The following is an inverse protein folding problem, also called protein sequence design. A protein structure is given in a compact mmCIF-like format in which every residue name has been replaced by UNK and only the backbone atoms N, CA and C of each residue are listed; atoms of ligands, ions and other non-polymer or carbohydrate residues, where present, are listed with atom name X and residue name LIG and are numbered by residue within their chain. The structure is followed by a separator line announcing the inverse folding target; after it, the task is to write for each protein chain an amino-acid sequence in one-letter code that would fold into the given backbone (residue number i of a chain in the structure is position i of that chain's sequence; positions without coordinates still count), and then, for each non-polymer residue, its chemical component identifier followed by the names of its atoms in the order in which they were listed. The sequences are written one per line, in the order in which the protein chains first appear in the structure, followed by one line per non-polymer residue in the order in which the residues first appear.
data_IF_405158801774
#
_entry.id   IF_405158801774
#
_cell.length_a   1.000
_cell.length_b   1.000
_cell.length_c   1.000
_cell.angle_alpha   90.00
_cell.angle_beta   90.00
_cell.angle_gamma   90.00
#
_symmetry.space_group_name_H-M   'P 1'
#
loop_
_entity.id
_entity.type
_entity.pdbx_description
1 polymer ?
#
# COMPACT_ATOMS: atom_id res chain seq x y z
N UNK A 1 -25.26 -12.51 -12.17
CA UNK A 1 -24.43 -12.11 -11.05
C UNK A 1 -23.25 -11.50 -11.77
N UNK A 2 -22.45 -10.17 -11.23
CA UNK A 2 -21.07 -9.77 -11.68
C UNK A 2 -20.05 -10.83 -11.34
N UNK A 3 -18.86 -10.95 -11.99
CA UNK A 3 -17.74 -11.68 -10.97
C UNK A 3 -17.04 -10.39 -10.55
N UNK A 4 -17.44 -9.12 -10.38
CA UNK A 4 -16.40 -7.91 -9.80
C UNK A 4 -16.75 -8.06 -8.68
N UNK A 5 -15.27 -7.60 -7.42
CA UNK A 5 -15.13 -7.40 -6.23
C UNK A 5 -14.54 -5.98 -5.93
N UNK A 6 -15.20 -5.65 -5.19
CA UNK A 6 -14.56 -4.44 -4.53
C UNK A 6 -13.69 -4.24 -3.41
N UNK A 7 -12.69 -3.88 -2.82
CA UNK A 7 -12.10 -4.11 -1.76
C UNK A 7 -11.16 -2.36 -1.18
N UNK A 8 -11.36 -1.98 -0.21
CA UNK A 8 -10.59 -0.92 0.75
C UNK A 8 -9.56 -2.06 1.44
N UNK A 9 -8.63 -1.09 1.53
CA UNK A 9 -7.54 -0.84 2.34
C UNK A 9 -7.17 0.12 3.55
N UNK A 10 -6.74 0.29 4.63
CA UNK A 10 -6.81 1.59 5.17
C UNK A 10 -5.08 1.00 6.03
N UNK A 11 -4.25 1.53 6.40
CA UNK A 11 -2.94 1.63 6.92
C UNK A 11 -2.21 2.93 7.55
N UNK A 12 -2.13 2.93 8.71
CA UNK A 12 -1.28 4.01 9.53
C UNK A 12 0.15 3.66 10.40
N UNK A 13 0.90 4.16 9.98
CA UNK A 13 2.46 3.75 10.59
C UNK A 13 2.87 5.57 11.02
N UNK A 14 3.23 5.32 12.75
CA UNK A 14 4.38 6.53 13.26
C UNK A 14 5.44 6.95 12.42
N UNK A 15 5.74 7.94 12.35
CA UNK A 15 7.12 8.60 11.88
C UNK A 15 7.19 8.69 13.37
N UNK A 16 9.41 7.90 12.91
CA UNK A 16 10.12 8.52 13.85
C UNK A 16 11.63 8.63 13.12
N UNK A 17 12.53 9.23 14.45
CA UNK A 17 14.20 9.43 13.90
C UNK A 17 14.27 7.99 13.57
N UNK A 18 15.50 7.95 12.55
CA UNK A 18 16.44 6.76 12.13
C UNK A 18 15.92 5.56 11.48
N UNK A 19 15.03 6.15 10.86
CA UNK A 19 14.52 5.02 10.11
C UNK A 19 14.33 5.45 7.87
N UNK A 20 14.39 5.24 7.45
CA UNK A 20 13.73 5.49 5.74
C UNK A 20 12.46 6.07 5.50
N UNK A 21 12.06 6.61 4.69
CA UNK A 21 10.36 6.64 4.55
C UNK A 21 10.37 6.10 3.38
N UNK A 22 10.11 5.00 3.35
CA UNK A 22 9.35 4.22 1.90
C UNK A 22 7.81 4.41 1.72
N UNK A 23 7.84 4.91 0.70
CA UNK A 23 6.22 4.82 0.32
C UNK A 23 6.18 4.60 -1.37
N UNK A 24 5.32 3.63 -1.55
CA UNK A 24 5.11 2.75 -2.69
C UNK A 24 6.34 2.14 -3.53
N UNK A 25 6.92 1.73 -2.76
CA UNK A 25 8.32 1.31 -2.83
C UNK A 25 9.24 2.06 -3.26
N UNK A 26 9.37 3.38 -3.28
CA UNK A 26 10.30 4.70 -3.15
C UNK A 26 10.90 5.20 -1.75
N UNK A 27 12.00 5.43 -1.44
CA UNK A 27 12.47 5.71 -0.73
C UNK A 27 12.25 7.45 -0.71
N UNK A 28 11.81 8.18 -0.01
CA UNK A 28 11.43 9.43 -0.27
C UNK A 28 12.48 10.44 1.36
N UNK A 29 13.23 10.80 0.63
CA UNK A 29 14.39 12.22 1.28
C UNK A 29 12.99 12.72 2.27
N UNK A 30 13.35 12.53 3.65
CA UNK A 30 13.12 12.98 4.41
C UNK A 30 13.53 12.68 6.22
N UNK A 31 13.59 13.70 7.23
CA UNK A 31 14.11 13.90 8.73
C UNK A 31 13.68 12.22 9.31
N UNK A 32 12.59 11.55 8.22
CA UNK A 32 11.93 10.79 9.91
C UNK A 32 11.21 9.84 8.72
N UNK A 33 11.18 8.54 9.15
CA UNK A 33 10.63 7.07 8.70
C UNK A 33 9.49 7.17 9.41
N UNK A 34 8.72 5.73 8.61
CA UNK A 34 7.64 5.12 9.26
C UNK A 34 8.36 4.10 10.07
N UNK A 35 8.02 3.53 11.00
CA UNK A 35 8.06 2.38 12.17
C UNK A 35 6.52 1.32 11.78
N UNK A 36 7.38 0.35 12.10
CA UNK A 36 7.13 -1.05 11.46
C UNK A 36 7.97 -2.07 11.16
N UNK A 37 7.46 -3.12 11.47
CA UNK A 37 8.37 -4.35 11.42
C UNK A 37 9.11 -4.81 9.87
N UNK A 38 8.45 -4.36 8.96
CA UNK A 38 8.65 -4.68 7.75
C UNK A 38 9.24 -3.25 7.19
N UNK A 39 9.74 -2.69 6.23
CA UNK A 39 10.01 -1.18 5.73
C UNK A 39 8.90 -0.16 5.96
N UNK A 40 7.39 -0.56 6.64
CA UNK A 40 6.67 -0.15 6.98
C UNK A 40 6.22 0.96 5.52
N UNK A 41 6.01 0.53 4.71
CA UNK A 41 5.61 1.00 3.59
C UNK A 41 3.73 1.14 3.45
N UNK A 42 3.64 2.33 4.59
CA UNK A 42 2.01 2.29 4.41
C UNK A 42 1.11 2.26 3.25
N UNK A 43 1.92 2.80 2.35
CA UNK A 43 0.80 2.82 0.74
C UNK A 43 0.78 1.26 0.34
N UNK A 44 2.10 0.71 0.36
CA UNK A 44 1.83 -0.70 -0.24
C UNK A 44 0.96 -1.66 0.40
N UNK A 45 0.93 -1.07 1.76
CA UNK A 45 0.37 -1.96 2.99
C UNK A 45 -1.62 -1.85 2.74
N UNK A 46 -1.78 -0.70 2.76
CA UNK A 46 -3.32 -0.54 2.38
C UNK A 46 -3.93 -1.47 1.03
N UNK A 47 -3.12 -0.80 -0.48
CA UNK A 47 -2.88 -1.82 -1.22
C UNK A 47 -3.32 -3.35 -1.22
N UNK A 48 -2.54 -4.03 -0.18
CA UNK A 48 -2.61 -5.25 -0.33
C UNK A 48 -3.79 -5.39 0.65
N UNK A 49 -4.24 -4.99 1.46
CA UNK A 49 -5.42 -5.30 2.17
C UNK A 49 -6.55 -4.67 1.62
N UNK A 50 -6.56 -3.84 0.61
CA UNK A 50 -7.64 -3.75 -0.41
C UNK A 50 -8.07 -4.96 -1.29
N UNK A 51 -6.77 -5.47 -1.59
CA UNK A 51 -6.52 -6.63 -2.86
C UNK A 51 -7.11 -7.57 -1.77
N UNK A 52 -6.75 -7.86 -0.46
CA UNK A 52 -6.99 -9.23 0.03
C UNK A 52 -8.51 -9.21 0.27
N UNK A 53 -8.86 -7.86 0.72
CA UNK A 53 -9.95 -7.98 1.11
C UNK A 53 -11.12 -7.97 0.19
N UNK A 54 -11.39 -7.69 -1.33
CA UNK A 54 -11.51 -7.83 -2.25
C UNK A 54 -12.16 -9.39 -2.53
N UNK A 55 -10.76 -9.98 -2.31
CA UNK A 55 -10.84 -11.43 -2.59
C UNK A 55 -11.70 -12.13 -1.61
N UNK A 56 -11.85 -11.82 -0.78
CA UNK A 56 -12.09 -12.12 1.05
C UNK A 56 -11.23 -13.24 1.19
N UNK A 57 -9.73 -13.05 1.23
CA UNK A 57 -8.94 -13.49 1.66
C UNK A 57 -8.04 -13.38 2.74
N UNK A 58 -9.29 -12.34 4.27
CA UNK A 58 -8.37 -11.98 5.03
C UNK A 58 -6.95 -10.43 4.57
N UNK A 59 -6.44 -10.22 5.42
CA UNK A 59 -5.56 -9.29 5.49
C UNK A 59 -3.92 -9.53 5.47
N UNK A 60 -3.41 -8.62 5.68
CA UNK A 60 -1.98 -8.67 5.14
C UNK A 60 -1.05 -9.65 6.60
N UNK A 61 -1.71 -8.84 7.80
CA UNK A 61 -1.65 -9.59 9.36
C UNK A 61 -1.68 -11.23 9.05
N UNK A 62 -2.64 -11.79 8.38
CA UNK A 62 -3.10 -12.92 8.49
C UNK A 62 -1.88 -14.16 7.62
N UNK A 63 -1.64 -13.27 6.68
CA UNK A 63 -0.78 -13.46 5.69
C UNK A 63 0.79 -13.83 5.96
N UNK A 64 0.96 -12.40 6.31
CA UNK A 64 2.71 -12.18 6.71
C UNK A 64 2.34 -11.29 8.28
N UNK A 65 2.49 -12.21 9.20
CA UNK A 65 2.42 -11.74 10.68
C UNK A 65 3.74 -11.37 10.92
N UNK A 66 3.63 -9.67 11.47
CA UNK A 66 4.55 -9.47 12.39
C UNK A 66 5.47 -10.09 13.34
N UNK A 67 5.33 -10.87 13.61
CA UNK A 67 5.81 -11.77 14.36
C UNK A 67 6.77 -12.66 13.97
N UNK A 68 6.74 -13.14 12.84
CA UNK A 68 7.20 -13.58 11.70
C UNK A 68 8.73 -12.96 11.31
N UNK A 69 9.90 -13.37 11.69
CA UNK A 69 11.22 -12.89 11.59
C UNK A 69 11.63 -12.70 10.12
N UNK A 70 10.81 -13.97 9.06
CA UNK A 70 11.03 -13.68 8.16
C UNK A 70 11.10 -12.19 7.51
N UNK A 71 10.21 -12.04 7.98
CA UNK A 71 9.50 -10.28 7.31
C UNK A 71 10.14 -9.17 8.30
N UNK A 72 10.91 -9.13 8.92
CA UNK A 72 11.60 -8.31 9.59
C UNK A 72 12.59 -7.27 8.41
N UNK A 73 12.22 -6.38 8.53
CA UNK A 73 12.33 -5.64 7.37
C UNK A 73 12.48 -5.39 5.77
N UNK A 74 11.37 -6.32 5.69
CA UNK A 74 10.75 -6.93 3.93
C UNK A 74 10.70 -5.83 3.04
N UNK A 75 11.14 -5.81 1.83
CA UNK A 75 10.42 -4.72 1.03
C UNK A 75 8.79 -5.21 0.51
N UNK A 76 7.92 -4.46 1.29
CA UNK A 76 6.38 -4.45 0.99
C UNK A 76 6.27 -4.61 -0.36
N UNK A 77 6.97 -4.23 -1.20
CA UNK A 77 6.81 -4.65 -2.49
C UNK A 77 6.66 -5.87 -3.00
N UNK A 78 7.99 -6.60 -2.50
CA UNK A 78 7.82 -7.80 -2.80
C UNK A 78 6.74 -8.75 -1.85
N UNK A 79 6.34 -8.18 -0.84
CA UNK A 79 4.83 -8.91 -0.46
C UNK A 79 3.70 -8.69 -1.10
N UNK A 80 3.92 -7.22 -1.94
CA UNK A 80 2.76 -7.34 -2.74
C UNK A 80 2.68 -8.32 -4.03
N UNK A 81 3.69 -8.69 -4.71
CA UNK A 81 4.30 -9.75 -5.39
C UNK A 81 3.35 -10.86 -4.82
N UNK A 82 3.71 -11.43 -4.26
CA UNK A 82 3.43 -12.20 -3.26
C UNK A 82 1.34 -12.97 -2.93
N UNK A 83 1.00 -11.31 -2.80
CA UNK A 83 -0.16 -11.06 -2.72
C UNK A 83 -0.72 -11.12 -4.01
N UNK A 84 -0.20 -10.92 -5.12
CA UNK A 84 -1.09 -10.92 -6.70
C UNK A 84 -0.84 -12.46 -7.05
N UNK A 85 0.07 -12.71 -6.75
CA UNK A 85 0.11 -14.05 -7.20
C UNK A 85 -0.93 -14.88 -6.06
N UNK A 86 -1.01 -15.19 -4.89
CA UNK A 86 -1.82 -15.64 -4.52
C UNK A 86 -3.71 -15.24 -5.08
N UNK A 87 -3.92 -13.51 -5.95
CA UNK A 87 -4.76 -13.42 -6.32
C UNK A 87 -5.31 -14.47 -7.08
N UNK A 88 -3.86 -14.90 -8.39
CA UNK A 88 -4.31 -15.42 -9.51
C UNK A 88 -4.33 -16.72 -9.08
N UNK A 89 -4.07 -17.54 -7.76
CA UNK A 89 -4.01 -19.02 -7.45
C UNK A 89 -5.70 -18.96 -7.19
N UNK A 90 -5.86 -17.55 -6.44
CA UNK A 90 -7.82 -17.79 -5.90
C UNK A 90 -8.49 -17.54 -6.94
N UNK A 91 -8.10 -17.63 -8.52
CA UNK A 91 -9.02 -16.74 -9.63
C UNK A 91 -9.88 -15.69 -9.93
N UNK A 92 -8.79 -14.70 -9.27
CA UNK A 92 -9.23 -13.07 -9.34
C UNK A 92 -7.90 -12.45 -10.36
N UNK A 93 -8.44 -11.46 -11.08
CA UNK A 93 -7.47 -10.34 -12.09
C UNK A 93 -7.33 -9.43 -11.40
N UNK A 94 -6.93 -8.36 -10.92
CA UNK A 94 -6.86 -6.97 -10.84
C UNK A 94 -7.76 -6.23 -12.02
N UNK A 95 -8.45 -5.46 -11.32
CA UNK A 95 -9.25 -4.57 -12.83
C UNK A 95 -8.42 -3.47 -12.48
N UNK A 96 -8.59 -2.98 -11.65
CA UNK A 96 -7.45 -1.34 -10.84
C UNK A 96 -7.95 -1.18 -9.65
N UNK A 97 -7.22 0.04 -9.33
CA UNK A 97 -5.84 0.51 -8.32
C UNK A 97 -6.43 1.53 -7.97
N UNK A 98 -6.78 2.42 -7.12
CA UNK A 98 -6.95 4.08 -6.60
C UNK A 98 -5.97 4.24 -5.45
N UNK A 99 -5.49 4.45 -4.66
CA UNK A 99 -4.51 5.06 -3.65
C UNK A 99 -4.64 6.26 -2.60
N UNK A 100 -4.87 6.87 -2.12
CA UNK A 100 -4.96 8.48 -1.24
C UNK A 100 -3.90 7.94 -0.17
N UNK A 101 -2.43 8.92 -0.04
CA UNK A 101 -1.61 9.36 1.06
C UNK A 101 -1.92 10.60 1.64
N UNK A 102 -2.20 10.44 2.91
CA UNK A 102 -2.47 11.36 3.82
C UNK A 102 -1.49 11.79 4.83
N UNK A 103 -0.59 12.96 4.16
CA UNK A 103 0.80 13.23 5.41
C UNK A 103 1.11 14.47 4.85
N UNK A 104 1.49 15.23 6.31
CA UNK A 104 1.64 16.38 6.10
C UNK A 104 2.97 17.00 5.31
N UNK A 105 3.67 16.27 5.43
CA UNK A 105 5.25 16.58 4.91
C UNK A 105 5.65 15.22 5.02
N UNK A 106 6.62 14.79 3.91
CA UNK A 106 7.36 15.79 2.75
C UNK A 106 5.98 15.87 2.04
N UNK A 107 6.11 16.60 1.14
CA UNK A 107 5.58 16.75 -0.72
C UNK A 107 6.11 15.65 -1.08
N UNK A 108 5.01 14.81 -1.72
CA UNK A 108 4.97 13.43 -2.28
C UNK A 108 4.79 13.55 -3.95
N UNK A 109 4.41 15.03 -4.11
CA UNK A 109 3.99 14.88 -6.01
C UNK A 109 5.38 14.30 -6.80
N UNK A 110 6.74 15.02 -6.56
CA UNK A 110 7.73 14.68 -7.10
C UNK A 110 7.55 13.07 -7.15
N UNK A 111 7.19 12.20 -6.38
CA UNK A 111 7.14 10.70 -6.25
C UNK A 111 6.38 10.03 -6.50
N UNK A 112 5.04 10.35 -6.68
CA UNK A 112 3.97 9.73 -7.18
C UNK A 112 3.71 8.86 -8.23
N UNK A 113 4.54 9.29 -9.77
CA UNK A 113 4.56 8.59 -10.70
C UNK A 113 5.27 7.09 -10.34
N UNK A 114 6.48 7.55 -9.57
CA UNK A 114 7.43 6.43 -9.67
C UNK A 114 6.59 5.24 -8.67
N UNK A 115 5.98 5.58 -7.30
CA UNK A 115 5.20 4.49 -6.43
C UNK A 115 4.23 4.27 -7.49
N UNK A 116 3.35 4.91 -8.08
CA UNK A 116 2.77 4.15 -8.90
C UNK A 116 3.09 3.02 -9.88
N UNK A 117 4.32 3.31 -10.70
CA UNK A 117 4.94 2.53 -11.38
C UNK A 117 5.39 1.13 -10.79
N UNK A 118 5.79 1.27 -9.60
CA UNK A 118 6.44 0.27 -8.81
C UNK A 118 5.16 -0.77 -8.31
N UNK A 119 3.78 -0.17 -7.96
CA UNK A 119 2.65 -0.58 -8.22
C UNK A 119 1.84 -1.62 -8.92
N UNK A 120 2.14 -1.19 -10.55
CA UNK A 120 1.41 -1.48 -11.54
C UNK A 120 2.62 -2.62 -11.76
N UNK A 121 3.68 -2.70 -11.98
CA UNK A 121 4.80 -3.56 -12.13
C UNK A 121 4.94 -4.58 -11.16
N UNK A 122 4.57 -4.37 -9.63
CA UNK A 122 4.37 -5.49 -8.86
C UNK A 122 3.18 -6.44 -9.03
N UNK A 123 2.14 -5.70 -9.64
CA UNK A 123 0.56 -6.64 -10.04
C UNK A 123 0.67 -6.76 -11.25
N UNK A 124 1.67 -7.01 -11.93
CA UNK A 124 1.60 -7.20 -13.82
C UNK A 124 0.58 -6.03 -14.87
N UNK A 125 0.13 -5.23 -13.90
CA UNK A 125 -0.71 -4.23 -14.85
C UNK A 125 0.13 -2.96 -15.04
N UNK A 126 -1.25 -2.44 -16.22
CA UNK A 126 -0.90 -1.29 -17.16
C UNK A 126 -1.00 0.07 -16.20
N UNK A 127 0.45 0.59 -16.02
CA UNK A 127 0.11 1.90 -15.18
C UNK A 127 -1.21 2.69 -15.23
N UNK A 128 -1.75 2.41 -16.24
CA UNK A 128 -3.08 3.43 -16.36
C UNK A 128 -4.04 3.01 -15.33
N UNK A 129 -4.24 1.42 -14.74
CA UNK A 129 -4.70 1.32 -13.98
C UNK A 129 -4.47 1.12 -12.57
N UNK A 130 -3.48 2.03 -12.01
CA UNK A 130 -2.74 2.33 -10.61
C UNK A 130 -3.07 3.65 -11.12
N UNK A 131 -3.46 4.70 -10.20
CA UNK A 131 -3.98 5.41 -9.52
C UNK A 131 -3.31 5.73 -8.03
N UNK A 132 -2.32 7.37 -7.71
CA UNK A 132 -1.41 6.85 -6.65
C UNK A 132 -1.78 8.66 -6.43
N UNK A 133 -2.55 9.46 -5.52
CA UNK A 133 -2.79 10.63 -5.07
C UNK A 133 -2.49 11.09 -3.58
N UNK A 134 -1.79 11.85 -3.12
CA UNK A 134 -1.53 12.67 -1.86
C UNK A 134 -2.23 13.81 -1.49
N UNK A 135 -2.14 14.06 0.11
CA UNK A 135 -2.98 14.74 0.39
C UNK A 135 -2.74 15.14 1.50
N UNK A 136 -2.62 16.52 2.41
CA UNK A 136 -2.66 17.29 3.85
C UNK A 136 -4.13 16.74 4.36
N UNK A 137 -3.97 16.60 5.30
CA UNK A 137 -5.49 16.90 6.43
C UNK A 137 -5.65 18.24 6.89
N UNK A 138 -4.74 18.91 6.11
CA UNK A 138 -5.08 20.72 6.98
C UNK A 138 -4.48 20.96 7.88
N UNK A 139 -3.45 20.37 8.65
CA UNK A 139 -2.66 20.37 10.27
C UNK A 139 -3.70 19.60 11.32
N UNK A 140 -4.83 19.18 10.98
CA UNK A 140 -5.89 18.17 11.54
C UNK A 140 -5.58 16.66 11.92
N UNK A 141 -5.47 16.11 13.02
CA UNK A 141 -5.35 15.31 13.35
C UNK A 141 -3.64 14.57 13.45
N UNK A 142 -3.54 13.52 13.44
CA UNK A 142 -2.20 12.59 13.68
C UNK A 142 -1.51 12.82 12.51
N UNK A 143 -2.28 12.49 11.48
CA UNK A 143 -1.32 13.11 9.81
C UNK A 143 -0.79 14.57 10.06
N UNK A 144 -1.92 15.65 10.45
CA UNK A 144 -1.94 16.95 10.39
C UNK A 144 -0.91 17.52 11.16
N UNK A 145 -0.66 16.95 12.10
CA UNK A 145 0.46 17.13 12.96
C UNK A 145 1.50 16.37 12.73
N UNK A 146 1.51 15.85 12.09
CA UNK A 146 2.98 15.10 11.63
C UNK A 146 3.37 13.77 12.53
N UNK A 147 2.54 13.46 13.37
CA UNK A 147 2.86 12.35 14.22
C UNK A 147 3.10 10.99 13.27
N UNK A 148 2.08 10.95 12.18
CA UNK A 148 1.96 9.08 11.08
C UNK A 148 1.87 9.81 9.94
N UNK A 149 2.22 8.77 9.08
CA UNK A 149 1.13 8.90 7.99
C UNK A 149 0.36 7.60 7.82
N UNK A 150 -1.02 8.13 6.90
CA UNK A 150 -1.80 7.17 6.42
C UNK A 150 -2.26 6.86 5.22
N UNK A 151 -2.44 5.79 4.67
CA UNK A 151 -3.10 5.48 3.45
C UNK A 151 -4.52 4.64 3.26
N UNK A 152 -5.37 5.11 2.05
CA UNK A 152 -6.61 4.21 2.15
C UNK A 152 -6.17 3.93 0.26
N UNK A 153 -7.02 3.05 -0.05
CA UNK A 153 -6.75 2.36 -1.32
C UNK A 153 -8.36 1.51 -1.23
N UNK A 154 -8.55 1.76 -2.63
CA UNK A 154 -9.40 0.83 -3.25
C UNK A 154 -9.24 -0.26 -4.45
N UNK A 155 -9.80 -1.32 -4.74
CA UNK A 155 -9.30 -1.96 -5.38
C UNK A 155 -10.71 -2.78 -6.22
N UNK A 156 -10.30 -2.68 -7.42
CA UNK A 156 -11.59 -3.66 -8.07
C UNK A 156 -10.81 -5.01 -8.56
N UNK A 157 -11.05 -5.96 -8.03
CA UNK A 157 -10.75 -6.98 -8.98
C UNK A 157 -11.73 -7.60 -10.12
N UNK A 158 -12.05 -8.58 -10.31
CA UNK A 158 -12.43 -9.61 -11.73
C UNK A 158 -12.77 -11.00 -11.29
N UNK A 159 -13.43 -11.78 -11.00
CA UNK A 159 -13.60 -13.25 -11.17
C UNK A 159 -12.91 -13.53 -12.33
N UNK A 160 -12.15 -14.51 -12.30
CA UNK A 160 -11.95 -15.18 -13.76
C UNK A 160 -12.05 -16.94 -13.48
N UNK A 161 -12.25 -17.58 -14.37
CA UNK A 161 -12.42 -18.84 -14.24
C UNK A 161 -13.82 -19.64 -13.62
#
# INVERSE_FOLDING_TARGET
MTGLRIGHGYDVHRLTEGRRLILGGVEVPYERGLLGHSDADVLTHAVMDALLGAAALGDIGKLFPDTDAAYAGISSILLLERVAERLREAGYAVVNLDATVLAQAPKLAPYRERMRENLACALALDASRVSVKATTEEGLGFTGEGLGIAAHAVALLEKIG
#
